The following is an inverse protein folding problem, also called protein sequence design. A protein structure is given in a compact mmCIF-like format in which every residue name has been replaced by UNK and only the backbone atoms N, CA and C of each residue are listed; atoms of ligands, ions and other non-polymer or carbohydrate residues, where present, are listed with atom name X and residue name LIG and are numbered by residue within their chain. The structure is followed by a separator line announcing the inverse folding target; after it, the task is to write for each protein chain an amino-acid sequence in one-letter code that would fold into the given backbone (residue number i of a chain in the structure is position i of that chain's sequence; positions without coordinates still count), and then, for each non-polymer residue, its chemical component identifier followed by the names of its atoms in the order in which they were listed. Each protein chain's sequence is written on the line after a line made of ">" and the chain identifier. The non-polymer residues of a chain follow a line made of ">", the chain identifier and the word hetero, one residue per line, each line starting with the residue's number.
data_IF_247918682190
#
_entry.id   IF_247918682190
#
_cell.length_a   1.000
_cell.length_b   1.000
_cell.length_c   1.000
_cell.angle_alpha   90.00
_cell.angle_beta   90.00
_cell.angle_gamma   90.00
#
_symmetry.space_group_name_H-M   'P 1'
#
loop_
_entity.id
_entity.type
_entity.pdbx_description
1 polymer ?
#
# COMPACT_ATOMS: atom_id res chain seq x y z
N UNK A 1 4.71 -7.52 9.73
CA UNK A 1 3.97 -7.74 11.06
C UNK A 1 3.68 -6.24 11.44
N UNK A 2 2.68 -6.12 11.80
CA UNK A 2 2.28 -4.67 12.53
C UNK A 2 2.14 -4.54 13.82
N UNK A 3 3.63 -4.10 14.38
CA UNK A 3 4.01 -3.62 15.93
C UNK A 3 2.85 -3.21 16.87
N UNK A 4 2.00 -2.66 16.16
CA UNK A 4 0.97 -2.17 17.18
C UNK A 4 -0.37 -2.84 17.28
N UNK A 5 -0.70 -3.74 16.33
CA UNK A 5 -1.58 -4.22 16.44
C UNK A 5 -1.53 -5.90 16.29
N UNK A 6 -0.11 -6.67 16.18
CA UNK A 6 -0.09 -7.86 16.30
C UNK A 6 -0.50 -8.72 14.78
N UNK A 7 -0.64 -8.23 13.78
CA UNK A 7 -1.72 -8.26 12.72
C UNK A 7 -0.55 -8.15 11.40
N UNK A 8 -0.82 -8.78 10.16
CA UNK A 8 0.11 -8.77 8.99
C UNK A 8 -0.14 -7.47 8.32
N UNK A 9 0.68 -6.89 7.54
CA UNK A 9 0.51 -5.80 6.85
C UNK A 9 0.75 -6.00 5.17
N UNK A 10 -0.47 -5.53 4.68
CA UNK A 10 -0.89 -5.48 3.54
C UNK A 10 0.08 -4.57 2.74
N UNK A 11 0.73 -4.73 1.93
CA UNK A 11 0.87 -3.26 1.00
C UNK A 11 0.14 -3.30 -0.38
N UNK A 12 -0.43 -2.03 -0.57
CA UNK A 12 -0.90 -1.83 -1.76
C UNK A 12 -0.20 -0.80 -2.25
N UNK A 13 0.08 -1.55 -3.62
CA UNK A 13 1.03 -0.70 -4.60
C UNK A 13 -0.31 0.35 -5.86
N UNK A 14 0.00 1.58 -5.51
CA UNK A 14 -1.55 2.53 -5.86
C UNK A 14 -2.18 3.28 -4.97
N UNK A 15 -2.26 3.93 -4.60
CA UNK A 15 -3.57 4.91 -3.87
C UNK A 15 -4.75 5.43 -4.40
N UNK A 16 -5.18 5.19 -5.58
CA UNK A 16 -6.37 5.25 -6.14
C UNK A 16 -7.81 4.57 -5.17
N UNK A 17 -9.12 4.95 -5.76
CA UNK A 17 -10.25 4.77 -4.94
C UNK A 17 -10.32 2.88 -4.54
N UNK A 18 -9.74 2.30 -5.22
CA UNK A 18 -9.81 0.78 -5.48
C UNK A 18 -9.03 0.43 -4.10
N UNK A 19 -7.64 1.16 -3.83
CA UNK A 19 -6.81 1.26 -2.55
C UNK A 19 -7.68 1.80 -1.20
N UNK A 20 -8.32 2.81 -1.95
CA UNK A 20 -9.35 3.02 -0.21
C UNK A 20 -10.71 2.72 0.01
N UNK A 21 -10.93 1.45 -0.52
CA UNK A 21 -11.97 0.96 -0.43
C UNK A 21 -11.77 -0.12 0.47
N UNK A 22 -10.41 -0.83 -0.77
CA UNK A 22 -9.85 -1.92 0.30
C UNK A 22 -9.30 -1.70 1.51
N UNK A 23 -9.19 -0.35 1.80
CA UNK A 23 -8.42 -0.02 3.32
C UNK A 23 -9.86 -0.15 4.05
N UNK A 24 -10.81 0.42 3.52
CA UNK A 24 -11.82 0.52 4.34
C UNK A 24 -12.25 -1.19 4.83
N UNK A 25 -12.50 -2.05 3.70
CA UNK A 25 -12.60 -3.55 4.07
C UNK A 25 -11.31 -4.22 5.35
N UNK A 26 -10.05 -3.78 4.99
CA UNK A 26 -8.96 -4.12 6.17
C UNK A 26 -9.23 -4.12 7.65
N UNK A 27 -9.93 -2.91 7.68
CA UNK A 27 -10.43 -2.44 8.78
C UNK A 27 -11.42 -3.65 9.91
N UNK A 28 -12.24 -3.63 8.82
CA UNK A 28 -12.90 -5.44 9.34
C UNK A 28 -12.37 -6.35 9.86
N UNK A 29 -11.41 -6.49 9.01
CA UNK A 29 -10.81 -7.68 9.11
C UNK A 29 -9.14 -7.84 10.21
N UNK A 30 -8.96 -6.85 10.60
CA UNK A 30 -8.13 -6.69 11.69
C UNK A 30 -6.59 -6.55 10.58
N UNK A 31 -6.55 -5.89 9.45
CA UNK A 31 -5.51 -5.97 9.11
C UNK A 31 -4.31 -5.01 8.43
N UNK A 32 -3.49 -4.37 8.89
CA UNK A 32 -2.71 -3.57 8.58
C UNK A 32 -3.01 -3.24 6.85
N UNK A 33 -2.91 -2.40 6.73
CA UNK A 33 -2.58 -1.92 5.01
C UNK A 33 -1.90 -0.65 5.21
N UNK A 34 -0.19 -0.86 4.13
CA UNK A 34 0.59 0.25 4.04
C UNK A 34 0.02 0.83 2.27
N UNK A 35 0.16 1.81 2.28
CA UNK A 35 0.01 2.25 0.64
C UNK A 35 1.07 3.11 0.02
N UNK A 36 1.37 2.26 -1.07
CA UNK A 36 2.76 3.69 -1.68
C UNK A 36 1.21 4.52 -2.74
N UNK A 37 1.91 6.28 -2.62
CA UNK A 37 1.07 6.96 -3.06
C UNK A 37 2.14 7.84 -3.86
N UNK A 38 1.44 8.25 -4.90
CA UNK A 38 2.35 9.59 -5.76
C UNK A 38 1.94 10.61 -4.93
N UNK A 39 0.81 10.84 -4.24
CA UNK A 39 0.52 12.37 -3.62
C UNK A 39 0.27 11.85 -2.39
N UNK A 40 0.40 13.07 -1.55
CA UNK A 40 -0.24 13.10 -0.11
C UNK A 40 -1.71 13.38 -0.36
N UNK A 41 -2.14 13.37 -1.20
CA UNK A 41 -3.48 13.70 -1.76
C UNK A 41 -4.50 12.61 -2.30
N UNK A 42 -3.72 11.57 -2.95
CA UNK A 42 -4.61 10.74 -3.20
C UNK A 42 -5.63 10.02 -2.37
N UNK A 43 -6.53 9.17 -2.78
CA UNK A 43 -7.69 8.39 -2.29
C UNK A 43 -7.74 8.12 -0.55
N UNK A 44 -6.45 6.92 -1.08
CA UNK A 44 -6.39 5.93 -0.17
C UNK A 44 -5.21 6.58 1.05
N UNK A 45 -4.20 7.58 0.44
CA UNK A 45 -3.61 7.91 0.78
C UNK A 45 -3.97 8.89 2.32
N UNK A 46 -4.96 9.65 1.44
CA UNK A 46 -5.78 10.63 2.83
C UNK A 46 -6.53 10.22 3.80
N UNK A 47 -6.68 8.95 4.19
CA UNK A 47 -7.67 7.87 5.30
C UNK A 47 -5.96 6.65 6.14
N UNK A 48 -4.87 6.54 5.24
CA UNK A 48 -4.03 5.43 5.68
C UNK A 48 -3.53 5.86 6.25
N UNK A 49 -3.27 5.03 7.68
CA UNK A 49 -2.33 5.19 8.62
C UNK A 49 -0.42 5.38 8.13
N UNK A 50 -0.41 4.07 7.54
CA UNK A 50 0.96 3.95 6.59
C UNK A 50 1.03 4.45 5.28
N UNK A 51 1.68 5.48 5.19
CA UNK A 51 1.50 5.83 3.67
C UNK A 51 3.28 5.92 3.57
N UNK A 52 3.39 5.36 2.21
CA UNK A 52 4.57 5.40 1.32
C UNK A 52 4.54 6.42 0.35
N UNK A 53 5.44 7.79 0.02
CA UNK A 53 5.22 8.61 -1.12
C UNK A 53 6.60 8.07 -2.20
N UNK A 54 6.13 7.65 -3.89
CA UNK A 54 7.20 6.98 -4.28
C UNK A 54 6.15 6.73 -5.38
N UNK A 55 6.99 6.79 -6.62
CA UNK A 55 6.51 6.13 -7.77
C UNK A 55 6.55 4.86 -8.23
N UNK A 56 5.54 4.45 -8.72
CA UNK A 56 5.47 2.55 -8.72
C UNK A 56 6.05 1.92 -9.79
N UNK A 57 6.80 3.21 -10.36
CA UNK A 57 7.90 2.81 -11.69
C UNK A 57 9.05 3.10 -11.38
N UNK A 58 9.67 3.31 -10.19
CA UNK A 58 10.70 3.60 -9.33
C UNK A 58 11.14 2.53 -8.43
N UNK A 59 12.21 1.48 -8.80
CA UNK A 59 12.33 0.11 -8.35
C UNK A 59 12.73 0.52 -6.89
N UNK A 60 13.51 1.87 -6.62
CA UNK A 60 13.85 1.99 -4.98
C UNK A 60 12.70 2.57 -4.41
N UNK A 61 11.68 3.45 -4.72
CA UNK A 61 10.79 3.10 -4.16
C UNK A 61 9.83 2.01 -3.69
N UNK A 62 9.57 1.04 -4.62
CA UNK A 62 8.98 -0.02 -4.63
C UNK A 62 9.76 -0.65 -3.22
N UNK A 63 11.35 -1.18 -3.21
CA UNK A 63 11.88 -1.72 -2.77
C UNK A 63 12.13 -1.52 -1.13
N UNK A 64 12.09 0.38 -0.83
CA UNK A 64 11.46 0.96 0.33
C UNK A 64 10.38 0.39 0.71
N UNK A 65 8.99 0.71 -0.06
CA UNK A 65 7.66 0.06 0.36
C UNK A 65 7.89 -1.08 1.14
N UNK A 66 8.42 -2.32 0.20
CA UNK A 66 7.90 -3.48 0.31
C UNK A 66 8.39 -3.78 1.83
N UNK A 67 9.72 -3.23 2.55
CA UNK A 67 10.23 -3.69 3.45
C UNK A 67 9.29 -3.09 4.97
N UNK A 68 9.04 -4.40 5.39
CA UNK A 68 8.05 -5.10 6.14
C UNK A 68 6.57 -5.19 6.00
N UNK A 69 6.36 -5.37 4.76
CA UNK A 69 4.86 -6.09 4.25
C UNK A 69 5.32 -7.37 4.24
N UNK A 70 3.98 -8.57 4.58
CA UNK A 70 4.12 -9.51 4.42
C UNK A 70 3.00 -10.08 3.71
N UNK A 71 2.05 -9.36 2.62
CA UNK A 71 2.00 -9.77 1.69
C UNK A 71 2.17 -8.22 0.88
N UNK A 72 1.89 -8.33 -0.63
CA UNK A 72 1.87 -7.09 -1.62
C UNK A 72 0.69 -7.62 -2.45
N UNK A 73 -0.36 -6.45 -2.98
CA UNK A 73 -1.18 -6.19 -3.83
C UNK A 73 -1.25 -4.99 -4.53
N UNK A 74 -2.17 -4.47 -6.19
CA UNK A 74 -2.28 -4.12 -6.68
C UNK A 74 -3.23 -3.18 -6.76
N UNK A 75 -3.36 -1.82 -6.89
CA UNK A 75 -4.69 -1.10 -6.94
C UNK A 75 -4.94 -1.06 -8.42
N UNK A 76 -3.99 -1.19 -9.30
CA UNK A 76 -3.93 -1.15 -10.83
C UNK A 76 -3.04 -2.09 -11.45
N UNK A 77 -2.98 -2.33 -12.71
CA UNK A 77 -2.04 -3.04 -13.49
C UNK A 77 -1.34 -2.25 -14.12
N UNK A 78 -0.71 -0.85 -13.63
CA UNK A 78 0.36 0.08 -14.22
C UNK A 78 1.38 0.03 -13.19
N UNK A 79 2.34 -1.18 -13.03
CA UNK A 79 3.30 -1.49 -12.50
C UNK A 79 4.01 -2.02 -13.28
N UNK A 80 5.68 -2.07 -14.03
CA UNK A 80 6.38 -3.07 -14.56
C UNK A 80 6.36 -4.26 -14.78
N UNK A 81 6.00 -5.09 -15.33
CA UNK A 81 6.20 -6.67 -15.06
C UNK A 81 7.80 -6.91 -14.97
N UNK A 82 8.70 -6.41 -14.66
CA UNK A 82 10.35 -6.43 -14.88
C UNK A 82 10.10 -6.14 -13.26
N UNK A 83 9.09 -5.74 -12.91
CA UNK A 83 9.08 -5.11 -11.11
C UNK A 83 8.28 -6.37 -10.43
N UNK A 84 8.11 -7.15 -10.77
CA UNK A 84 7.23 -8.35 -10.05
C UNK A 84 8.00 -9.45 -9.39
#
# INVERSE_FOLDING_TARGET
>A
MDTRTDTPVVGMVGAGQLARMTHQAAISLGQSLRVLATSADDPAAMVAADVVLGEPTDPAALARFVQGCDAVTFDHENVPAEHL
#
